data_IF_624859524476
#
_entry.id   IF_624859524476
#
_cell.length_a   1.000
_cell.length_b   1.000
_cell.length_c   1.000
_cell.angle_alpha   90.00
_cell.angle_beta   90.00
_cell.angle_gamma   90.00
#
_symmetry.space_group_name_H-M   'P 1'
#
loop_
_entity.id
_entity.type
_entity.pdbx_description
1 polymer ?
#
# COMPACT_ATOMS: atom_id res chain seq x y z
N UNK A 1 7.56 14.32 18.97
CA UNK A 1 7.15 14.17 18.35
C UNK A 1 7.16 13.54 17.26
N UNK A 2 8.16 13.50 16.74
CA UNK A 2 8.66 13.16 15.51
C UNK A 2 7.75 13.28 15.17
N UNK A 3 8.36 13.33 14.14
CA UNK A 3 8.16 13.80 12.75
C UNK A 3 8.56 13.31 12.17
N UNK A 4 8.81 12.57 11.70
CA UNK A 4 9.45 11.66 10.58
C UNK A 4 8.99 10.57 10.19
N UNK A 5 7.51 10.88 10.45
CA UNK A 5 6.76 9.12 10.07
C UNK A 5 7.24 8.89 8.60
N UNK A 6 7.89 7.91 8.99
CA UNK A 6 7.57 7.44 7.02
C UNK A 6 6.47 6.57 6.79
N UNK A 7 6.05 6.92 5.45
CA UNK A 7 4.33 6.40 5.25
C UNK A 7 5.11 5.26 4.26
N UNK A 8 4.08 4.39 3.88
CA UNK A 8 3.77 3.01 3.46
C UNK A 8 3.37 2.71 3.19
N UNK A 9 3.65 2.34 1.78
CA UNK A 9 2.63 1.84 0.69
C UNK A 9 2.84 0.55 -0.38
N UNK A 10 1.11 0.41 -0.67
CA UNK A 10 1.13 -1.09 -1.43
C UNK A 10 0.78 -0.55 -2.63
N UNK A 11 0.99 -0.90 -3.77
CA UNK A 11 0.66 -0.48 -4.97
C UNK A 11 -0.28 -1.51 -5.72
N UNK A 12 -0.60 -1.22 -6.38
CA UNK A 12 -1.28 -2.19 -7.41
C UNK A 12 -1.91 -1.30 -9.16
N UNK A 13 -1.61 -2.54 -10.12
CA UNK A 13 -1.75 -1.99 -11.47
C UNK A 13 -3.89 -1.71 -11.80
N UNK A 14 -3.61 -3.07 -10.59
CA UNK A 14 -5.72 -3.10 -11.42
C UNK A 14 -6.35 -2.73 -10.48
N UNK A 15 -7.50 -1.89 -10.47
CA UNK A 15 -8.31 -1.30 -9.58
C UNK A 15 -8.92 -2.34 -9.13
N UNK A 16 -9.79 -3.20 -9.69
CA UNK A 16 -10.67 -4.39 -8.77
C UNK A 16 -9.70 -4.94 -7.73
N UNK A 17 -8.33 -5.25 -8.30
CA UNK A 17 -7.62 -5.85 -6.88
C UNK A 17 -7.70 -4.55 -5.71
N UNK A 18 -7.02 -3.20 -6.08
CA UNK A 18 -7.01 -2.55 -5.28
C UNK A 18 -8.13 -2.54 -4.44
N UNK A 19 -9.47 -2.65 -4.44
CA UNK A 19 -10.33 -2.19 -3.97
C UNK A 19 -10.82 -3.36 -3.07
N UNK A 20 -10.42 -4.37 -3.81
CA UNK A 20 -10.60 -6.06 -3.03
C UNK A 20 -9.68 -5.85 -2.08
N UNK A 21 -8.18 -5.29 -1.95
CA UNK A 21 -7.71 -5.28 -0.84
C UNK A 21 -8.30 -4.49 -0.06
N UNK A 22 -9.01 -3.09 -0.25
CA UNK A 22 -9.06 -2.52 1.00
C UNK A 22 -10.51 -3.03 1.31
N UNK A 23 -11.03 -3.68 0.89
CA UNK A 23 -12.45 -4.03 1.23
C UNK A 23 -12.19 -5.04 2.50
N UNK A 24 -11.11 -6.00 1.87
CA UNK A 24 -10.58 -7.11 3.04
C UNK A 24 -10.31 -6.53 4.33
N UNK A 25 -9.21 -5.57 4.13
CA UNK A 25 -8.58 -5.01 4.90
C UNK A 25 -9.79 -4.14 6.09
N UNK A 26 -10.63 -3.41 5.84
CA UNK A 26 -11.75 -2.81 6.79
C UNK A 26 -12.18 -4.17 7.22
N UNK A 27 -12.47 -5.09 7.13
CA UNK A 27 -13.18 -6.25 7.23
C UNK A 27 -12.45 -6.87 8.89
N UNK A 28 -10.74 -6.43 8.12
CA UNK A 28 -10.18 -7.13 9.41
C UNK A 28 -9.66 -6.41 10.19
N UNK A 29 -10.19 -4.92 10.24
CA UNK A 29 -9.75 -3.92 11.00
C UNK A 29 -8.80 -3.53 10.45
N UNK A 30 -8.04 -3.54 9.89
CA UNK A 30 -6.61 -2.65 9.89
C UNK A 30 -7.12 -1.64 9.13
N UNK A 31 -6.33 -0.27 9.52
CA UNK A 31 -6.21 0.81 9.19
C UNK A 31 -5.31 0.95 7.71
N UNK A 32 -6.30 1.33 6.42
CA UNK A 32 -5.56 1.26 5.24
C UNK A 32 -6.26 2.41 4.56
N UNK A 33 -5.74 3.27 3.54
CA UNK A 33 -6.18 4.24 2.86
C UNK A 33 -5.81 4.37 1.47
N UNK A 34 -6.59 4.29 0.81
CA UNK A 34 -6.19 4.54 -1.03
C UNK A 34 -5.88 6.03 -0.79
N UNK A 35 -4.61 6.00 -1.47
CA UNK A 35 -4.16 7.50 -1.98
C UNK A 35 -3.66 7.40 -3.18
N UNK A 36 -3.23 9.09 -3.45
CA UNK A 36 -3.04 9.03 -5.12
C UNK A 36 -1.39 8.71 -5.26
N UNK A 37 -1.09 7.70 -6.02
CA UNK A 37 0.10 6.96 -6.32
C UNK A 37 1.28 8.39 -6.79
N UNK A 38 1.88 8.24 -5.90
CA UNK A 38 3.67 8.93 -6.17
C UNK A 38 3.66 9.53 -7.65
N UNK A 39 3.85 10.48 -7.98
CA UNK A 39 4.66 10.83 -9.27
C UNK A 39 5.26 10.05 -9.68
N UNK A 40 6.51 9.89 -9.05
CA UNK A 40 7.76 9.04 -9.29
C UNK A 40 7.23 7.49 -9.95
N UNK A 41 6.07 6.69 -9.31
CA UNK A 41 5.56 5.59 -9.52
C UNK A 41 4.68 5.60 -10.82
N UNK A 42 3.85 6.69 -10.79
CA UNK A 42 2.42 6.33 -11.53
C UNK A 42 2.72 6.33 -12.93
N UNK A 43 3.58 6.17 -13.50
CA UNK A 43 4.03 5.08 -14.86
C UNK A 43 3.90 3.51 -14.63
N UNK A 44 4.31 3.11 -13.46
CA UNK A 44 4.66 1.79 -13.10
C UNK A 44 3.14 1.29 -12.34
N UNK A 45 2.31 2.08 -11.47
CA UNK A 45 1.01 1.93 -10.68
C UNK A 45 0.12 2.53 -11.04
N UNK A 46 -0.91 2.31 -10.78
CA UNK A 46 -2.47 3.19 -10.81
C UNK A 46 -3.19 3.35 -9.72
N UNK A 47 -2.27 2.89 -8.80
CA UNK A 47 -3.60 2.75 -7.29
C UNK A 47 -2.46 2.47 -6.20
N UNK A 48 -2.55 3.15 -5.75
CA UNK A 48 -1.57 3.09 -4.35
C UNK A 48 -2.59 2.91 -2.94
N UNK A 49 -2.37 2.36 -2.05
CA UNK A 49 -3.30 2.48 -0.18
C UNK A 49 -1.92 2.47 0.36
N UNK A 50 -2.10 3.84 1.46
CA UNK A 50 -1.06 3.83 2.66
C UNK A 50 -1.47 2.61 3.57
N UNK A 51 -0.64 1.93 4.09
CA UNK A 51 -0.68 0.70 5.15
C UNK A 51 0.64 1.40 6.25
N UNK A 52 0.41 0.70 7.32
CA UNK A 52 1.24 0.81 8.34
C UNK A 52 2.80 -0.25 8.20
N UNK A 53 3.33 0.29 8.99
CA UNK A 53 4.74 -0.91 9.13
C UNK A 53 4.55 -2.04 9.28
N UNK A 54 3.65 -1.92 10.49
CA UNK A 54 3.59 -3.33 11.29
C UNK A 54 2.56 -4.40 10.80
N UNK A 55 1.97 -3.62 9.95
CA UNK A 55 0.91 -4.54 9.16
C UNK A 55 1.57 -5.04 8.31
N UNK A 56 2.76 -4.76 7.44
CA UNK A 56 2.92 -5.24 5.96
C UNK A 56 3.19 -6.68 5.77
N UNK A 57 3.56 -7.29 7.04
CA UNK A 57 3.66 -9.15 7.11
C UNK A 57 2.00 -9.79 7.04
N UNK A 58 1.44 -8.81 7.83
CA UNK A 58 0.17 -9.70 7.55
C UNK A 58 -0.96 -9.34 6.25
N UNK A 59 -0.54 -8.19 6.17
CA UNK A 59 -0.80 -7.71 4.30
C UNK A 59 -0.63 -8.89 3.53
N UNK A 60 0.54 -9.05 4.07
CA UNK A 60 1.43 -10.28 2.61
C UNK A 60 0.63 -11.46 2.58
N UNK A 61 -0.02 -11.91 3.71
CA UNK A 61 -0.15 -13.05 3.81
C UNK A 61 -2.00 -13.24 3.65
N UNK A 62 -2.27 -12.18 3.79
CA UNK A 62 -4.13 -11.39 3.29
C UNK A 62 -3.92 -11.29 1.54
N UNK A 63 -2.90 -11.12 1.42
CA UNK A 63 -3.00 -11.00 -0.40
C UNK A 63 -3.20 -12.15 -1.06
N UNK A 64 -1.96 -13.17 -0.10
CA UNK A 64 -1.67 -14.60 -0.86
C UNK A 64 -2.84 -15.26 -0.66
N UNK A 65 -4.01 -15.22 0.84
CA UNK A 65 -5.55 -16.49 0.98
C UNK A 65 -5.99 -15.59 0.37
N UNK A 66 -6.34 -14.41 -0.47
CA UNK A 66 -7.24 -13.89 -0.60
C UNK A 66 -7.05 -13.51 -2.18
N UNK A 67 -5.43 -14.02 -2.76
CA UNK A 67 -5.83 -14.14 -4.29
C UNK A 67 -5.76 -12.76 -4.87
N UNK A 68 -5.71 -11.76 -3.91
CA UNK A 68 -5.20 -10.53 -4.17
C UNK A 68 -4.00 -10.26 -4.96
N UNK A 69 -3.67 -9.78 -6.13
CA UNK A 69 -2.42 -9.23 -6.87
C UNK A 69 -2.20 -7.71 -6.88
N UNK A 70 -0.88 -7.38 -6.15
CA UNK A 70 -0.48 -6.50 -5.60
C UNK A 70 0.90 -6.28 -6.43
N UNK A 71 1.31 -4.76 -6.95
CA UNK A 71 2.36 -4.82 -7.48
C UNK A 71 4.01 -4.62 -6.87
N UNK A 72 3.77 -3.50 -5.97
CA UNK A 72 5.60 -3.60 -4.74
C UNK A 72 4.82 -2.82 -3.30
N UNK A 73 5.28 -3.36 -2.49
CA UNK A 73 5.11 -2.13 -1.12
C UNK A 73 6.80 -1.18 -1.70
N UNK A 74 6.15 -0.07 -0.97
CA UNK A 74 6.93 0.79 -0.72
C UNK A 74 6.99 1.88 0.42
N UNK A 75 8.63 2.04 0.38
CA UNK A 75 8.88 3.22 2.24
C UNK A 75 8.78 4.54 1.02
N UNK A 76 7.57 5.46 1.58
CA UNK A 76 7.96 6.94 1.34
C UNK A 76 8.69 7.95 2.09
N UNK A 77 9.54 8.50 2.13
CA UNK A 77 10.23 9.44 2.80
C UNK A 77 9.66 11.29 2.65
N UNK A 78 10.58 11.98 3.51
CA UNK A 78 9.94 12.47 3.69
C UNK A 78 9.88 13.68 2.46
N UNK A 79 10.46 13.24 1.32
CA UNK A 79 10.92 14.29 0.44
C UNK A 79 9.89 13.56 -0.67
N UNK A 80 8.92 12.60 -0.42
CA UNK A 80 7.97 12.13 -0.92
C UNK A 80 8.81 10.88 -2.12
N UNK A 81 9.64 10.20 -2.07
CA UNK A 81 10.35 9.43 -2.74
C UNK A 81 10.35 8.18 -2.52
N UNK A 82 10.18 6.99 -3.57
CA UNK A 82 9.51 6.13 -2.91
C UNK A 82 10.93 5.01 -2.72
N UNK A 83 10.96 4.35 -2.06
CA UNK A 83 11.63 3.11 -1.96
C UNK A 83 11.36 1.68 -2.00
N UNK A 84 11.98 1.09 -2.73
CA UNK A 84 10.81 -0.33 -3.17
C UNK A 84 11.88 -1.54 -1.79
N UNK A 85 10.41 -1.93 -1.58
CA UNK A 85 11.10 -2.76 -0.16
C UNK A 85 11.46 -4.39 -0.14
#
# INVERSE_FOLDING_TARGET
MNKTEEKYLITFKISSMAFKFENYCKRADMEVKMVPVPSKLSKSCGYACRIKKEDIEEIKQLCEDKNIKYSEFYRIDEENTPYKL
#
